data_IF_777098391004
#
_entry.id   IF_777098391004
#
_cell.length_a   1.000
_cell.length_b   1.000
_cell.length_c   1.000
_cell.angle_alpha   90.00
_cell.angle_beta   90.00
_cell.angle_gamma   90.00
#
_symmetry.space_group_name_H-M   'P 1'
#
loop_
_entity.id
_entity.type
_entity.pdbx_description
1 polymer ?
2 non-polymer ?
#
# COMPACT_ATOMS: atom_id res chain seq x y z
N UNK A 1 3.39 22.54 -4.12
CA UNK A 1 4.14 22.90 -5.33
C UNK A 1 3.58 22.06 -6.47
N UNK A 2 3.17 22.69 -7.59
CA UNK A 2 2.87 22.06 -8.90
C UNK A 2 1.96 20.82 -8.77
N UNK A 3 1.87 19.91 -9.75
CA UNK A 3 1.45 18.54 -9.48
C UNK A 3 2.60 17.73 -8.89
N UNK A 4 2.28 16.62 -8.22
CA UNK A 4 3.19 15.55 -7.86
C UNK A 4 2.64 14.20 -8.30
N UNK A 5 3.50 13.19 -8.28
CA UNK A 5 3.14 11.82 -8.48
C UNK A 5 4.22 10.93 -7.85
N UNK A 6 4.02 9.63 -7.99
CA UNK A 6 4.85 8.58 -7.42
C UNK A 6 6.23 8.58 -8.07
N UNK A 7 6.30 8.66 -9.40
CA UNK A 7 7.47 8.39 -10.23
C UNK A 7 8.02 6.98 -9.99
N UNK A 8 8.70 6.77 -8.87
CA UNK A 8 9.47 5.57 -8.59
C UNK A 8 8.65 4.69 -7.66
N UNK A 9 8.52 3.44 -8.05
CA UNK A 9 7.95 2.38 -7.23
C UNK A 9 8.78 1.12 -7.44
N UNK A 10 8.76 0.18 -6.49
CA UNK A 10 9.59 -1.01 -6.53
C UNK A 10 8.65 -2.20 -6.45
N UNK A 11 8.56 -2.95 -7.55
CA UNK A 11 7.45 -3.88 -7.81
C UNK A 11 7.90 -5.05 -8.69
N UNK A 12 8.93 -4.81 -9.48
CA UNK A 12 9.63 -5.65 -10.45
C UNK A 12 10.89 -6.26 -9.86
N UNK A 13 11.24 -5.86 -8.63
CA UNK A 13 12.49 -6.06 -7.89
C UNK A 13 13.67 -5.24 -8.42
N UNK A 14 13.49 -4.29 -9.34
CA UNK A 14 14.60 -3.67 -10.06
C UNK A 14 14.31 -2.24 -10.54
N UNK A 15 13.31 -1.57 -9.95
CA UNK A 15 12.71 -0.27 -10.23
C UNK A 15 12.23 -0.14 -11.68
N UNK A 16 13.19 -0.08 -12.60
CA UNK A 16 13.02 0.06 -14.04
C UNK A 16 11.91 1.05 -14.42
N UNK A 17 12.19 2.34 -14.21
CA UNK A 17 11.24 3.44 -14.34
C UNK A 17 9.98 3.20 -13.51
N UNK A 18 8.85 3.38 -14.16
CA UNK A 18 7.45 3.30 -13.75
C UNK A 18 6.72 4.64 -13.96
N UNK A 19 7.21 5.54 -14.81
CA UNK A 19 6.46 6.69 -15.30
C UNK A 19 6.61 6.75 -16.82
N UNK A 20 5.51 7.13 -17.49
CA UNK A 20 5.33 6.98 -18.92
C UNK A 20 5.74 8.31 -19.54
N UNK A 21 6.97 8.35 -20.03
CA UNK A 21 7.57 9.54 -20.60
C UNK A 21 6.78 10.06 -21.81
N UNK A 22 7.15 11.26 -22.27
CA UNK A 22 6.46 12.08 -23.27
C UNK A 22 5.24 12.78 -22.65
N UNK A 23 4.14 12.09 -22.28
CA UNK A 23 3.06 12.69 -21.47
C UNK A 23 2.32 11.61 -20.68
N UNK A 24 1.79 11.95 -19.50
CA UNK A 24 1.05 11.00 -18.66
C UNK A 24 -0.33 10.68 -19.26
N UNK A 25 -0.41 9.54 -19.94
CA UNK A 25 -1.61 8.80 -20.33
C UNK A 25 -1.26 7.30 -20.29
N UNK A 26 -2.24 6.42 -20.45
CA UNK A 26 -2.02 4.99 -20.66
C UNK A 26 -1.93 4.72 -22.15
N UNK A 27 -0.93 5.33 -22.79
CA UNK A 27 -0.69 5.26 -24.23
C UNK A 27 -0.63 3.81 -24.69
N UNK A 28 0.29 3.05 -24.10
CA UNK A 28 0.67 1.73 -24.53
C UNK A 28 0.87 0.79 -23.33
N UNK A 29 0.71 1.30 -22.11
CA UNK A 29 0.89 0.55 -20.87
C UNK A 29 -0.38 -0.27 -20.67
N UNK A 30 -0.22 -1.56 -20.43
CA UNK A 30 -1.33 -2.49 -20.20
C UNK A 30 -1.95 -2.16 -18.85
N UNK A 31 -3.21 -2.57 -18.61
CA UNK A 31 -3.80 -2.43 -17.28
C UNK A 31 -3.23 -3.50 -16.37
N UNK A 32 -3.47 -4.78 -16.71
CA UNK A 32 -2.87 -5.95 -16.07
C UNK A 32 -3.08 -6.02 -14.54
N UNK A 33 -3.93 -5.19 -13.94
CA UNK A 33 -4.02 -4.86 -12.53
C UNK A 33 -4.04 -6.09 -11.62
N UNK A 34 -2.87 -6.54 -11.16
CA UNK A 34 -2.73 -7.62 -10.20
C UNK A 34 -2.00 -7.05 -8.99
N UNK A 35 -0.71 -6.76 -9.15
CA UNK A 35 0.04 -6.00 -8.16
C UNK A 35 -0.68 -4.67 -7.93
N UNK A 36 -1.00 -3.94 -9.00
CA UNK A 36 -1.72 -2.66 -8.93
C UNK A 36 -3.02 -2.80 -8.13
N UNK A 37 -3.76 -3.88 -8.30
CA UNK A 37 -5.02 -4.03 -7.60
C UNK A 37 -4.76 -4.00 -6.09
N UNK A 38 -3.79 -4.76 -5.60
CA UNK A 38 -3.40 -4.74 -4.21
C UNK A 38 -2.84 -3.37 -3.81
N UNK A 39 -1.92 -2.81 -4.60
CA UNK A 39 -1.26 -1.52 -4.39
C UNK A 39 -2.22 -0.32 -4.51
N UNK A 40 -3.51 -0.57 -4.80
CA UNK A 40 -4.59 0.40 -4.79
C UNK A 40 -5.57 0.09 -3.64
N UNK A 41 -5.72 -1.17 -3.24
CA UNK A 41 -6.57 -1.57 -2.12
C UNK A 41 -5.93 -1.12 -0.80
N UNK A 42 -4.69 -1.58 -0.55
CA UNK A 42 -3.93 -1.24 0.67
C UNK A 42 -3.88 0.28 0.72
N UNK A 43 -3.34 0.88 -0.34
CA UNK A 43 -3.14 2.31 -0.51
C UNK A 43 -4.39 3.13 -0.21
N UNK A 44 -5.57 2.59 -0.49
CA UNK A 44 -6.83 3.21 -0.19
C UNK A 44 -7.08 3.20 1.31
N UNK A 45 -7.41 2.03 1.88
CA UNK A 45 -7.89 1.92 3.26
C UNK A 45 -6.85 2.40 4.26
N UNK A 46 -5.63 1.89 4.14
CA UNK A 46 -4.49 2.28 4.93
C UNK A 46 -4.00 3.67 4.51
N UNK A 47 -4.86 4.69 4.61
CA UNK A 47 -4.52 6.09 4.41
C UNK A 47 -5.22 6.93 5.47
N UNK A 48 -4.60 8.06 5.78
CA UNK A 48 -5.00 9.05 6.77
C UNK A 48 -5.16 10.41 6.09
N UNK A 49 -4.33 10.67 5.09
CA UNK A 49 -4.46 11.83 4.24
C UNK A 49 -5.75 11.72 3.43
N UNK A 50 -6.43 12.85 3.24
CA UNK A 50 -7.65 13.03 2.48
C UNK A 50 -7.62 14.39 1.78
N UNK A 51 -8.59 14.65 0.91
CA UNK A 51 -8.76 15.86 0.13
C UNK A 51 -9.78 16.82 0.74
N UNK A 52 -9.84 16.87 2.07
CA UNK A 52 -10.85 17.54 2.89
C UNK A 52 -12.24 17.43 2.25
N UNK A 53 -12.94 16.34 2.54
CA UNK A 53 -14.12 15.92 1.82
C UNK A 53 -13.78 15.66 0.34
N UNK A 54 -14.44 16.35 -0.60
CA UNK A 54 -14.45 15.94 -2.00
C UNK A 54 -13.87 17.03 -2.90
N UNK A 55 -14.70 17.80 -3.60
CA UNK A 55 -14.33 18.86 -4.54
C UNK A 55 -15.60 19.59 -4.96
N UNK A 56 -15.57 20.92 -4.97
CA UNK A 56 -16.68 21.73 -5.43
C UNK A 56 -16.67 21.81 -6.95
N UNK A 57 -15.53 22.23 -7.52
CA UNK A 57 -15.42 22.67 -8.91
C UNK A 57 -13.95 22.66 -9.41
N UNK A 58 -13.02 22.16 -8.59
CA UNK A 58 -11.61 22.51 -8.60
C UNK A 58 -10.73 21.26 -8.46
N UNK A 59 -9.42 21.34 -8.78
CA UNK A 59 -8.60 20.16 -9.03
C UNK A 59 -8.26 19.44 -7.73
N UNK A 60 -8.22 18.10 -7.81
CA UNK A 60 -7.69 17.20 -6.78
C UNK A 60 -6.36 17.71 -6.24
N UNK A 61 -5.42 18.04 -7.13
CA UNK A 61 -4.09 18.50 -6.78
C UNK A 61 -4.04 19.90 -6.15
N UNK A 62 -5.16 20.66 -6.10
CA UNK A 62 -5.18 21.96 -5.40
C UNK A 62 -6.39 22.07 -4.44
N UNK A 63 -6.78 20.99 -3.76
CA UNK A 63 -7.82 20.97 -2.76
C UNK A 63 -7.31 21.60 -1.48
N UNK A 64 -6.23 21.02 -0.96
CA UNK A 64 -5.69 21.07 0.39
C UNK A 64 -5.14 19.67 0.69
N UNK A 65 -4.79 19.43 1.95
CA UNK A 65 -4.81 18.12 2.58
C UNK A 65 -5.59 18.25 3.88
N UNK A 66 -6.05 17.12 4.39
CA UNK A 66 -6.07 16.87 5.83
C UNK A 66 -5.49 15.48 6.00
N UNK A 67 -4.92 15.16 7.15
CA UNK A 67 -4.10 13.96 7.27
C UNK A 67 -3.13 14.13 8.41
N UNK A 68 -2.15 13.24 8.48
CA UNK A 68 -1.11 13.26 9.51
C UNK A 68 0.26 13.15 8.86
N UNK A 69 1.34 13.21 9.66
CA UNK A 69 2.72 13.42 9.23
C UNK A 69 3.35 12.30 8.36
N UNK A 70 2.59 11.34 7.81
CA UNK A 70 3.12 10.40 6.83
C UNK A 70 3.25 11.10 5.47
N UNK A 71 2.21 11.11 4.65
CA UNK A 71 2.14 11.80 3.36
C UNK A 71 0.68 11.85 2.89
N UNK A 72 0.46 12.65 1.84
CA UNK A 72 -0.73 12.85 1.02
C UNK A 72 -0.47 12.37 -0.41
N UNK A 73 0.80 12.37 -0.86
CA UNK A 73 1.17 11.92 -2.20
C UNK A 73 0.75 10.47 -2.43
N UNK A 74 0.77 9.69 -1.36
CA UNK A 74 0.24 8.32 -1.24
C UNK A 74 -1.21 8.22 -1.73
N UNK A 75 -1.97 9.31 -1.70
CA UNK A 75 -3.40 9.41 -1.97
C UNK A 75 -3.66 10.17 -3.26
N UNK A 76 -2.78 11.11 -3.63
CA UNK A 76 -2.89 11.93 -4.83
C UNK A 76 -2.92 11.14 -6.13
N UNK A 77 -2.47 9.89 -6.09
CA UNK A 77 -2.53 8.97 -7.21
C UNK A 77 -3.36 7.74 -6.80
N UNK A 78 -4.42 7.98 -6.03
CA UNK A 78 -5.51 7.07 -5.74
C UNK A 78 -6.81 7.80 -6.09
N UNK A 79 -7.17 8.90 -5.40
CA UNK A 79 -8.50 9.49 -5.59
C UNK A 79 -8.70 10.07 -7.00
N UNK A 80 -7.62 10.25 -7.75
CA UNK A 80 -7.58 10.78 -9.10
C UNK A 80 -8.47 9.96 -10.06
N UNK A 81 -8.36 8.63 -9.99
CA UNK A 81 -8.99 7.70 -10.92
C UNK A 81 -8.94 6.23 -10.45
N UNK A 82 -8.57 5.95 -9.20
CA UNK A 82 -8.30 4.60 -8.72
C UNK A 82 -9.41 4.15 -7.78
N UNK A 83 -10.05 5.08 -7.07
CA UNK A 83 -11.28 4.84 -6.32
C UNK A 83 -11.48 5.83 -5.18
N UNK A 84 -12.73 5.97 -4.75
CA UNK A 84 -13.13 6.77 -3.61
C UNK A 84 -12.72 6.03 -2.34
N UNK A 85 -11.77 6.64 -1.63
CA UNK A 85 -11.33 6.19 -0.32
C UNK A 85 -12.37 6.56 0.74
N UNK A 86 -12.99 7.73 0.60
CA UNK A 86 -14.10 8.18 1.45
C UNK A 86 -15.33 7.27 1.37
N UNK A 87 -15.37 6.35 0.42
CA UNK A 87 -16.37 5.32 0.25
C UNK A 87 -15.83 4.01 0.81
N UNK A 88 -14.63 3.58 0.39
CA UNK A 88 -14.08 2.32 0.85
C UNK A 88 -13.94 2.25 2.37
N UNK A 89 -13.84 3.41 3.05
CA UNK A 89 -13.87 3.49 4.51
C UNK A 89 -15.10 2.81 5.11
N UNK A 90 -16.19 2.74 4.35
CA UNK A 90 -17.45 2.14 4.80
C UNK A 90 -17.76 0.86 4.02
N UNK A 91 -17.28 0.76 2.77
CA UNK A 91 -17.34 -0.49 2.00
C UNK A 91 -16.74 -1.61 2.84
N UNK A 92 -15.56 -1.42 3.41
CA UNK A 92 -14.95 -2.37 4.30
C UNK A 92 -15.33 -2.04 5.74
N UNK A 93 -15.93 -3.01 6.41
CA UNK A 93 -16.45 -2.98 7.78
C UNK A 93 -15.37 -2.70 8.88
N UNK A 94 -14.07 -2.92 8.60
CA UNK A 94 -12.93 -2.52 9.46
C UNK A 94 -12.75 -3.36 10.73
N UNK A 95 -12.45 -4.67 10.60
CA UNK A 95 -12.43 -5.67 11.67
C UNK A 95 -11.63 -5.17 12.89
N UNK A 96 -10.31 -5.04 12.75
CA UNK A 96 -9.38 -4.66 13.79
C UNK A 96 -8.19 -3.97 13.11
N UNK A 97 -7.51 -3.09 13.84
CA UNK A 97 -6.47 -2.19 13.33
C UNK A 97 -5.44 -1.82 14.40
N UNK A 98 -4.66 -2.82 14.85
CA UNK A 98 -3.65 -2.71 15.92
C UNK A 98 -2.78 -1.44 15.74
N UNK A 99 -2.70 -0.56 16.74
CA UNK A 99 -1.88 0.64 16.71
C UNK A 99 -0.38 0.30 16.83
N UNK A 100 0.49 1.19 16.32
CA UNK A 100 1.94 0.96 16.34
C UNK A 100 2.57 1.38 17.67
N UNK A 101 2.00 2.41 18.30
CA UNK A 101 2.36 2.99 19.59
C UNK A 101 3.69 3.69 19.42
N UNK A 102 4.79 3.04 19.79
CA UNK A 102 6.14 3.52 19.50
C UNK A 102 7.17 2.39 19.38
N UNK A 103 6.83 1.15 19.75
CA UNK A 103 7.71 0.00 19.55
C UNK A 103 7.49 -0.60 18.17
N UNK A 104 6.24 -0.67 17.68
CA UNK A 104 5.99 -1.64 16.64
C UNK A 104 6.52 -1.16 15.29
N UNK A 105 6.48 0.16 15.03
CA UNK A 105 6.86 0.83 13.76
C UNK A 105 6.13 0.25 12.52
N UNK A 106 5.21 -0.69 12.74
CA UNK A 106 4.22 -1.17 11.77
C UNK A 106 2.82 -0.94 12.32
N UNK A 107 1.83 -0.86 11.44
CA UNK A 107 0.44 -1.06 11.75
C UNK A 107 -0.10 -2.19 10.87
N UNK A 108 -1.16 -2.80 11.37
CA UNK A 108 -2.03 -3.76 10.71
C UNK A 108 -3.40 -3.10 10.58
N UNK A 109 -4.19 -3.60 9.64
CA UNK A 109 -5.63 -3.51 9.58
C UNK A 109 -6.02 -4.86 8.97
N UNK A 110 -6.96 -5.61 9.55
CA UNK A 110 -7.42 -6.85 8.91
C UNK A 110 -8.30 -6.46 7.71
N UNK A 111 -9.58 -6.19 7.99
CA UNK A 111 -10.68 -5.98 7.07
C UNK A 111 -11.19 -7.27 6.44
N UNK A 112 -12.49 -7.23 6.15
CA UNK A 112 -13.20 -8.10 5.24
C UNK A 112 -12.75 -7.73 3.83
N UNK A 113 -13.34 -8.32 2.80
CA UNK A 113 -13.47 -7.79 1.46
C UNK A 113 -14.66 -8.50 0.81
N UNK A 114 -15.74 -7.79 0.45
CA UNK A 114 -16.86 -8.45 -0.21
C UNK A 114 -16.57 -8.83 -1.68
N UNK A 115 -15.58 -8.21 -2.34
CA UNK A 115 -15.61 -8.11 -3.81
C UNK A 115 -14.21 -8.14 -4.44
N UNK A 116 -14.16 -8.45 -5.74
CA UNK A 116 -13.00 -8.85 -6.54
C UNK A 116 -12.41 -10.19 -6.05
N UNK A 117 -11.31 -10.64 -6.66
CA UNK A 117 -10.61 -11.89 -6.34
C UNK A 117 -10.04 -11.96 -4.91
N UNK A 118 -10.32 -10.99 -4.06
CA UNK A 118 -9.75 -10.94 -2.73
C UNK A 118 -10.54 -11.92 -1.84
N UNK A 119 -9.89 -12.61 -0.90
CA UNK A 119 -10.60 -13.44 0.06
C UNK A 119 -11.48 -12.59 0.99
N UNK A 120 -12.48 -13.24 1.57
CA UNK A 120 -13.57 -12.58 2.32
C UNK A 120 -13.06 -11.85 3.54
N UNK A 121 -11.97 -12.33 4.12
CA UNK A 121 -11.12 -11.67 5.08
C UNK A 121 -9.75 -11.57 4.41
N UNK A 122 -9.05 -10.45 4.60
CA UNK A 122 -7.65 -10.28 4.25
C UNK A 122 -6.97 -9.54 5.40
N UNK A 123 -5.68 -9.26 5.29
CA UNK A 123 -4.99 -8.40 6.24
C UNK A 123 -4.06 -7.49 5.43
N UNK A 124 -3.84 -6.27 5.89
CA UNK A 124 -2.98 -5.27 5.28
C UNK A 124 -2.03 -4.72 6.34
N UNK A 125 -0.77 -4.43 5.98
CA UNK A 125 0.17 -3.77 6.86
C UNK A 125 0.76 -2.53 6.19
N UNK A 126 1.16 -1.58 7.02
CA UNK A 126 1.89 -0.36 6.66
C UNK A 126 2.93 -0.17 7.75
N UNK A 127 3.94 0.69 7.55
CA UNK A 127 5.02 0.83 8.51
C UNK A 127 6.38 0.87 7.86
N UNK A 128 7.39 1.08 8.71
CA UNK A 128 8.76 1.34 8.29
C UNK A 128 9.29 0.16 7.46
N UNK A 129 9.79 0.39 6.23
CA UNK A 129 10.11 -0.66 5.28
C UNK A 129 10.98 -1.79 5.85
N UNK A 130 12.06 -1.47 6.57
CA UNK A 130 12.89 -2.45 7.27
C UNK A 130 12.08 -3.23 8.30
N UNK A 131 11.31 -2.54 9.14
CA UNK A 131 10.64 -3.18 10.26
C UNK A 131 9.51 -4.09 9.81
N UNK A 132 9.00 -3.88 8.60
CA UNK A 132 8.17 -4.85 7.89
C UNK A 132 9.03 -6.01 7.40
N UNK A 133 10.14 -5.71 6.72
CA UNK A 133 11.04 -6.69 6.12
C UNK A 133 11.45 -7.79 7.10
N UNK A 134 11.54 -7.45 8.38
CA UNK A 134 11.76 -8.33 9.52
C UNK A 134 10.94 -9.64 9.40
N UNK A 135 9.64 -9.50 9.15
CA UNK A 135 8.76 -10.64 8.88
C UNK A 135 8.68 -10.94 7.39
N UNK A 136 8.78 -9.91 6.54
CA UNK A 136 8.39 -10.05 5.15
C UNK A 136 9.41 -10.91 4.41
N UNK A 137 8.98 -12.11 3.99
CA UNK A 137 9.85 -13.11 3.37
C UNK A 137 9.32 -13.54 1.99
N UNK A 138 8.39 -12.79 1.39
CA UNK A 138 8.02 -12.87 -0.02
C UNK A 138 8.05 -11.48 -0.64
N UNK A 139 7.81 -11.36 -1.94
CA UNK A 139 7.57 -10.13 -2.68
C UNK A 139 6.61 -10.49 -3.83
N UNK A 140 5.99 -9.52 -4.51
CA UNK A 140 4.91 -9.75 -5.46
C UNK A 140 5.29 -9.24 -6.84
N UNK A 141 5.53 -10.15 -7.78
CA UNK A 141 5.99 -9.92 -9.14
C UNK A 141 4.83 -10.12 -10.11
N UNK A 142 4.24 -9.04 -10.60
CA UNK A 142 3.25 -9.01 -11.68
C UNK A 142 2.10 -9.99 -11.40
N UNK A 143 1.62 -9.96 -10.16
CA UNK A 143 0.53 -10.80 -9.66
C UNK A 143 0.97 -12.12 -9.06
N UNK A 144 2.23 -12.52 -9.24
CA UNK A 144 2.79 -13.76 -8.70
C UNK A 144 3.51 -13.43 -7.42
N UNK A 145 3.75 -14.43 -6.61
CA UNK A 145 4.71 -14.32 -5.54
C UNK A 145 6.12 -14.54 -6.09
N UNK A 146 7.11 -14.10 -5.33
CA UNK A 146 8.47 -14.60 -5.28
C UNK A 146 8.85 -14.75 -3.81
N UNK A 147 9.70 -15.73 -3.46
CA UNK A 147 10.30 -15.83 -2.15
C UNK A 147 11.36 -14.74 -2.04
N UNK A 148 11.37 -14.02 -0.92
CA UNK A 148 12.43 -13.11 -0.58
C UNK A 148 13.62 -13.95 -0.06
N UNK A 149 14.83 -13.44 -0.21
CA UNK A 149 16.09 -14.07 0.17
C UNK A 149 17.06 -12.92 0.44
N UNK A 150 18.28 -13.21 0.86
CA UNK A 150 19.36 -12.23 0.97
C UNK A 150 19.57 -11.41 -0.31
N UNK A 151 19.33 -12.00 -1.48
CA UNK A 151 19.47 -11.36 -2.78
C UNK A 151 18.28 -10.42 -3.03
N UNK A 152 17.07 -10.84 -2.66
CA UNK A 152 15.87 -10.05 -2.87
C UNK A 152 15.83 -8.94 -1.82
N UNK A 153 16.41 -9.17 -0.63
CA UNK A 153 16.73 -8.12 0.33
C UNK A 153 17.63 -7.11 -0.33
N UNK A 154 18.69 -7.54 -0.99
CA UNK A 154 19.62 -6.61 -1.62
C UNK A 154 18.90 -5.70 -2.59
N UNK A 155 18.06 -6.30 -3.42
CA UNK A 155 17.31 -5.60 -4.44
C UNK A 155 16.38 -4.56 -3.81
N UNK A 156 15.75 -4.92 -2.68
CA UNK A 156 14.90 -4.07 -1.86
C UNK A 156 15.74 -2.96 -1.30
N UNK A 157 16.84 -3.29 -0.64
CA UNK A 157 17.72 -2.39 0.09
C UNK A 157 18.22 -1.31 -0.86
N UNK A 158 18.91 -1.70 -1.94
CA UNK A 158 19.49 -0.75 -2.87
C UNK A 158 18.42 0.10 -3.52
N UNK A 159 17.21 -0.42 -3.74
CA UNK A 159 16.09 0.37 -4.18
C UNK A 159 15.68 1.37 -3.08
N UNK A 160 15.24 0.90 -1.93
CA UNK A 160 14.83 1.67 -0.76
C UNK A 160 15.81 2.80 -0.42
N UNK A 161 17.11 2.50 -0.46
CA UNK A 161 18.22 3.41 -0.22
C UNK A 161 18.38 4.45 -1.35
N UNK A 162 18.08 4.10 -2.60
CA UNK A 162 18.05 5.03 -3.74
C UNK A 162 16.88 6.02 -3.62
N UNK A 163 15.78 5.54 -3.03
CA UNK A 163 14.52 6.25 -2.90
C UNK A 163 14.56 7.17 -1.67
N UNK A 164 15.18 6.73 -0.57
CA UNK A 164 15.37 7.56 0.61
C UNK A 164 16.11 6.77 1.69
N UNK A 165 15.37 6.12 2.58
CA UNK A 165 15.95 5.45 3.75
C UNK A 165 16.29 6.44 4.88
N UNK A 166 15.82 7.69 4.79
CA UNK A 166 16.22 8.79 5.67
C UNK A 166 15.42 8.79 6.98
N UNK A 167 14.12 8.53 6.88
CA UNK A 167 13.11 8.62 7.93
C UNK A 167 11.78 8.29 7.25
N UNK A 168 10.69 8.96 7.59
CA UNK A 168 9.47 8.91 6.80
C UNK A 168 9.73 9.51 5.41
N UNK A 169 10.07 8.65 4.44
CA UNK A 169 10.10 9.00 3.03
C UNK A 169 9.65 7.81 2.20
N UNK A 170 10.27 6.64 2.42
CA UNK A 170 9.79 5.39 1.87
C UNK A 170 8.95 4.70 2.94
N UNK A 171 7.78 4.19 2.55
CA UNK A 171 6.93 3.30 3.34
C UNK A 171 6.88 1.92 2.72
N UNK A 172 6.34 0.95 3.44
CA UNK A 172 6.35 -0.45 3.01
C UNK A 172 5.12 -0.91 2.20
N UNK A 173 3.88 -0.73 2.69
CA UNK A 173 2.61 -1.18 2.10
C UNK A 173 2.60 -2.63 1.60
N UNK A 174 2.29 -3.57 2.49
CA UNK A 174 2.13 -4.99 2.19
C UNK A 174 0.71 -5.49 2.53
N UNK A 175 0.43 -6.73 2.18
CA UNK A 175 -0.84 -7.40 2.50
C UNK A 175 -0.64 -8.86 2.87
N UNK A 176 -1.76 -9.53 3.13
CA UNK A 176 -1.88 -10.95 3.34
C UNK A 176 -3.27 -11.35 2.85
N UNK A 177 -3.33 -12.19 1.81
CA UNK A 177 -4.53 -12.83 1.34
C UNK A 177 -4.81 -14.03 2.23
N UNK A 178 -5.60 -13.82 3.28
CA UNK A 178 -5.98 -14.83 4.27
C UNK A 178 -6.86 -15.91 3.64
N UNK A 179 -6.92 -17.12 4.19
CA UNK A 179 -7.89 -18.14 3.77
C UNK A 179 -9.30 -17.75 4.15
N UNK A 180 -10.25 -18.31 3.41
CA UNK A 180 -11.66 -18.25 3.75
C UNK A 180 -11.95 -19.40 4.69
N UNK A 181 -11.90 -20.63 4.16
CA UNK A 181 -12.38 -21.85 4.83
C UNK A 181 -11.62 -22.17 6.10
N UNK A 182 -10.37 -21.73 6.16
CA UNK A 182 -9.47 -22.07 7.25
C UNK A 182 -9.43 -20.96 8.30
N UNK A 183 -10.17 -19.87 8.08
CA UNK A 183 -10.40 -18.79 9.03
C UNK A 183 -11.88 -18.74 9.47
N UNK A 184 -12.21 -17.98 10.53
CA UNK A 184 -13.55 -17.96 11.10
C UNK A 184 -14.50 -17.01 10.38
N UNK A 185 -15.76 -17.42 10.27
CA UNK A 185 -16.81 -16.59 9.67
C UNK A 185 -17.11 -15.38 10.56
N UNK A 186 -16.95 -15.54 11.88
CA UNK A 186 -17.22 -14.51 12.87
C UNK A 186 -16.16 -13.40 12.90
N UNK A 187 -15.20 -13.41 11.98
CA UNK A 187 -14.07 -12.48 11.88
C UNK A 187 -13.40 -12.21 13.24
N UNK A 188 -13.39 -13.23 14.10
CA UNK A 188 -13.04 -13.11 15.49
C UNK A 188 -11.53 -13.26 15.61
N UNK A 189 -10.82 -12.15 15.40
CA UNK A 189 -9.40 -12.05 15.60
C UNK A 189 -9.15 -11.29 16.89
N UNK A 190 -9.82 -10.14 17.03
CA UNK A 190 -9.57 -9.21 18.12
C UNK A 190 -8.13 -8.69 18.03
N UNK A 191 -7.68 -7.96 19.04
CA UNK A 191 -6.26 -7.64 19.20
C UNK A 191 -5.67 -8.49 20.33
N UNK A 192 -6.51 -9.15 21.13
CA UNK A 192 -6.08 -10.03 22.21
C UNK A 192 -5.80 -11.41 21.64
N UNK A 193 -6.67 -11.87 20.75
CA UNK A 193 -6.88 -13.28 20.41
C UNK A 193 -6.50 -13.53 18.94
N UNK A 194 -5.54 -12.72 18.48
CA UNK A 194 -5.03 -12.52 17.13
C UNK A 194 -5.33 -13.70 16.19
N UNK A 195 -4.72 -14.85 16.44
CA UNK A 195 -4.78 -16.08 15.63
C UNK A 195 -4.30 -15.93 14.16
N UNK A 196 -4.02 -14.71 13.65
CA UNK A 196 -3.59 -14.51 12.27
C UNK A 196 -2.06 -14.56 12.14
N UNK A 197 -1.54 -15.05 11.00
CA UNK A 197 -0.09 -15.05 10.73
C UNK A 197 0.46 -13.63 10.58
N UNK A 198 1.75 -13.47 10.87
CA UNK A 198 2.46 -12.19 10.92
C UNK A 198 3.91 -12.43 10.46
N UNK A 199 4.04 -13.22 9.39
CA UNK A 199 5.27 -13.90 8.99
C UNK A 199 5.66 -13.48 7.57
N UNK A 200 6.09 -14.42 6.73
CA UNK A 200 6.55 -14.24 5.35
C UNK A 200 5.61 -13.29 4.62
N UNK A 201 4.34 -13.67 4.53
CA UNK A 201 3.20 -12.97 3.92
C UNK A 201 3.58 -12.51 2.51
N UNK A 202 3.19 -11.30 2.10
CA UNK A 202 3.40 -10.77 0.77
C UNK A 202 3.74 -9.28 0.82
N UNK A 203 5.00 -8.90 0.55
CA UNK A 203 5.54 -7.54 0.68
C UNK A 203 4.89 -6.52 -0.27
N UNK A 204 4.30 -6.98 -1.37
CA UNK A 204 3.72 -6.21 -2.47
C UNK A 204 4.71 -5.24 -3.14
N UNK A 205 5.26 -4.24 -2.45
CA UNK A 205 6.27 -3.34 -3.01
C UNK A 205 6.16 -1.89 -2.54
N UNK A 206 7.14 -1.06 -2.94
CA UNK A 206 7.34 0.28 -2.38
C UNK A 206 6.56 1.33 -3.18
N UNK A 207 5.60 2.01 -2.56
CA UNK A 207 4.84 3.18 -3.01
C UNK A 207 5.62 4.42 -2.60
N UNK A 208 6.82 4.55 -3.13
CA UNK A 208 7.65 5.72 -2.93
C UNK A 208 7.18 6.86 -3.85
N UNK A 209 7.81 8.02 -3.77
CA UNK A 209 7.43 9.25 -4.43
C UNK A 209 8.68 9.91 -5.02
N UNK A 210 8.47 11.05 -5.68
CA UNK A 210 9.53 12.04 -5.87
C UNK A 210 8.97 13.40 -5.41
N UNK A 211 9.79 14.46 -5.42
CA UNK A 211 9.49 15.76 -4.82
C UNK A 211 10.09 16.86 -5.68
N UNK A 212 11.39 16.83 -6.05
CA UNK A 212 11.87 17.65 -7.16
C UNK A 212 11.23 17.17 -8.48
N UNK A 213 11.01 18.07 -9.44
CA UNK A 213 10.62 17.70 -10.80
C UNK A 213 11.86 17.43 -11.67
#
# INVERSE_FOLDING_TARGET
>A
QNPMTVAHMWFDNQIHEADTTENQSGVSFDKTSATWFALSRIAGLCNRAVFQANQENLPILKRAVAGDASESALLKCIEVCCGSVMEMREKYTKIVEIPFNSTNKYQLSIHKNPNASEPKHLLVMKGAPERILDRCSSILLHGKEQPLDEELKDAFQNAYLELGGLGERVLGFCHLLLPDEQFPEGFQFDTDEVNFPVDNLCFVGLISMIDPP
#
